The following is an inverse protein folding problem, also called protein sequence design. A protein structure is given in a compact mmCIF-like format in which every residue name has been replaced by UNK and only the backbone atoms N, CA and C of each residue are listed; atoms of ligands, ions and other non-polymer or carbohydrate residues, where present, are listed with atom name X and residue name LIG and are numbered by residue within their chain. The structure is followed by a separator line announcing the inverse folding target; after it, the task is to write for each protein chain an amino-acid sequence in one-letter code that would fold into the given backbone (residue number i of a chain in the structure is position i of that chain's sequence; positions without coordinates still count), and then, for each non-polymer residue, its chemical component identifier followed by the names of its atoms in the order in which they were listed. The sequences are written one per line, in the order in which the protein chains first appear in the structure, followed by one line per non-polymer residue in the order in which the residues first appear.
data_IF_637152712391
#
_entry.id   IF_637152712391
#
_cell.length_a   1.000
_cell.length_b   1.000
_cell.length_c   1.000
_cell.angle_alpha   90.00
_cell.angle_beta   90.00
_cell.angle_gamma   90.00
#
_symmetry.space_group_name_H-M   'P 1'
#
loop_
_entity.id
_entity.type
_entity.pdbx_description
1 polymer ?
#
# COMPACT_ATOMS: atom_id res chain seq x y z
N UNK A 1 -4.70 41.71 -50.17
CA UNK A 1 -3.31 41.67 -49.74
C UNK A 1 -3.11 40.44 -48.63
N UNK A 2 -3.43 39.22 -48.73
CA UNK A 2 -3.83 37.79 -48.20
C UNK A 2 -2.48 37.13 -47.22
N UNK A 3 -2.95 37.11 -46.50
CA UNK A 3 -1.33 36.70 -45.28
C UNK A 3 -1.13 35.53 -45.44
N UNK A 4 0.50 35.92 -46.06
CA UNK A 4 1.10 34.42 -46.70
C UNK A 4 1.18 33.25 -45.21
N UNK A 5 0.65 33.57 -44.12
CA UNK A 5 0.47 32.29 -43.35
C UNK A 5 -0.41 31.77 -43.15
N UNK A 6 -1.42 31.39 -44.29
CA UNK A 6 -2.51 31.00 -44.60
C UNK A 6 -2.28 30.19 -45.81
N UNK A 7 -1.41 29.90 -46.08
CA UNK A 7 -0.95 29.28 -47.21
C UNK A 7 -0.13 27.80 -46.96
N UNK A 8 0.02 27.85 -45.45
CA UNK A 8 0.61 26.49 -45.04
C UNK A 8 -0.03 25.71 -43.80
N UNK A 9 -1.59 25.60 -44.14
CA UNK A 9 -2.28 24.57 -43.82
C UNK A 9 -2.01 23.82 -43.51
N UNK A 10 -1.36 22.40 -43.17
CA UNK A 10 -1.31 21.16 -43.52
C UNK A 10 -2.81 20.29 -43.63
N UNK A 11 -2.71 19.62 -44.72
CA UNK A 11 -4.16 18.78 -44.87
C UNK A 11 -5.01 18.42 -43.79
N UNK A 12 -6.06 18.59 -43.49
CA UNK A 12 -6.67 18.05 -42.06
C UNK A 12 -6.90 16.63 -42.51
N UNK A 13 -6.40 15.93 -41.82
CA UNK A 13 -6.65 14.19 -42.13
C UNK A 13 -7.61 14.07 -41.51
N UNK A 14 -8.34 13.19 -41.91
CA UNK A 14 -10.10 12.83 -41.12
C UNK A 14 -9.29 11.63 -40.09
N UNK A 15 -9.97 12.08 -38.71
CA UNK A 15 -9.08 10.92 -37.79
C UNK A 15 -7.92 11.63 -36.75
N UNK A 16 -7.62 12.42 -37.32
CA UNK A 16 -6.03 12.92 -37.03
C UNK A 16 -6.11 14.39 -36.00
N UNK A 17 -6.02 14.56 -34.73
CA UNK A 17 -6.16 15.70 -34.39
C UNK A 17 -5.63 16.72 -34.79
N UNK A 18 -5.91 17.61 -35.15
CA UNK A 18 -5.48 18.81 -35.67
C UNK A 18 -4.03 19.53 -34.54
N UNK A 19 -2.79 20.47 -35.40
CA UNK A 19 -1.84 20.17 -34.74
C UNK A 19 -2.14 21.34 -33.60
N UNK A 20 -3.59 22.45 -33.64
CA UNK A 20 -3.65 23.78 -32.49
C UNK A 20 -4.36 22.58 -31.03
N UNK A 21 -5.14 21.33 -31.76
CA UNK A 21 -5.48 20.71 -30.62
C UNK A 21 -4.91 19.93 -29.99
N UNK A 22 -3.69 19.74 -30.27
CA UNK A 22 -2.45 18.92 -29.90
C UNK A 22 -1.91 19.70 -29.21
N UNK A 23 -1.72 21.16 -29.51
CA UNK A 23 -0.85 22.07 -28.24
C UNK A 23 -1.52 23.06 -27.44
N UNK A 24 -3.25 22.55 -27.21
CA UNK A 24 -4.09 22.96 -26.08
C UNK A 24 -2.89 22.52 -24.99
N UNK A 25 -2.52 23.17 -24.21
CA UNK A 25 -2.30 22.57 -22.85
C UNK A 25 -3.10 22.07 -22.15
N UNK A 26 -2.92 20.44 -21.79
CA UNK A 26 -4.01 19.91 -20.99
C UNK A 26 -3.85 20.86 -20.12
N UNK A 27 -4.93 21.00 -19.30
CA UNK A 27 -5.60 21.68 -18.25
C UNK A 27 -6.35 20.74 -18.10
N UNK A 28 -6.28 19.67 -16.84
CA UNK A 28 -6.97 19.31 -16.18
C UNK A 28 -7.74 19.71 -15.10
N UNK A 29 -8.86 19.32 -14.61
CA UNK A 29 -9.68 20.22 -14.28
C UNK A 29 -9.06 20.59 -12.97
N UNK A 30 -8.29 20.70 -12.63
CA UNK A 30 -7.79 21.31 -10.88
C UNK A 30 -8.09 22.58 -10.42
N UNK A 31 -9.18 23.22 -11.29
CA UNK A 31 -9.89 24.24 -10.46
C UNK A 31 -11.41 23.54 -9.87
N UNK A 32 -11.84 21.97 -10.09
CA UNK A 32 -13.17 20.85 -9.89
C UNK A 32 -12.80 20.86 -8.35
N UNK A 33 -13.18 20.97 -7.16
CA UNK A 33 -13.37 20.52 -6.18
C UNK A 33 -12.71 19.00 -5.91
N UNK A 34 -13.81 17.83 -6.66
CA UNK A 34 -13.93 17.15 -6.66
C UNK A 34 -12.54 15.49 -7.25
N UNK A 35 -12.27 16.76 -8.27
CA UNK A 35 -11.01 16.39 -9.10
C UNK A 35 -9.53 16.66 -8.00
N UNK A 36 -9.83 17.53 -7.39
CA UNK A 36 -8.84 17.76 -6.28
C UNK A 36 -8.82 16.85 -5.33
N UNK A 37 -10.31 16.42 -4.68
CA UNK A 37 -9.81 15.54 -3.69
C UNK A 37 -9.31 13.92 -4.30
N UNK A 38 -9.76 13.62 -5.57
CA UNK A 38 -9.48 12.41 -6.61
C UNK A 38 -7.76 12.30 -6.16
N UNK A 39 -7.38 13.72 -6.48
CA UNK A 39 -6.01 13.48 -6.71
C UNK A 39 -5.18 13.56 -5.54
N UNK A 40 -6.06 13.96 -4.41
CA UNK A 40 -5.09 13.68 -2.98
C UNK A 40 -5.10 12.57 -3.03
N UNK A 41 -5.95 12.03 -2.82
CA UNK A 41 -6.20 10.38 -2.10
C UNK A 41 -5.94 9.49 -3.22
N UNK A 42 -5.79 9.60 -4.18
CA UNK A 42 -4.69 8.89 -5.22
C UNK A 42 -3.87 8.83 -4.86
N UNK A 43 -2.71 10.33 -4.56
CA UNK A 43 -1.86 10.85 -4.59
C UNK A 43 -0.71 10.44 -3.07
N UNK A 44 -2.00 9.98 -2.17
CA UNK A 44 -1.58 9.45 -0.99
C UNK A 44 -1.59 7.74 -0.65
N UNK A 45 -2.62 7.31 -1.72
CA UNK A 45 -2.59 5.85 -1.81
C UNK A 45 -1.35 5.49 -2.74
N UNK A 46 -1.02 6.30 -3.49
CA UNK A 46 0.15 5.51 -4.73
C UNK A 46 1.44 5.93 -3.60
N UNK A 47 1.72 7.03 -2.77
CA UNK A 47 2.89 7.47 -1.77
C UNK A 47 2.69 5.95 -0.21
N UNK A 48 1.76 5.69 -0.36
CA UNK A 48 1.67 5.12 0.72
C UNK A 48 1.96 3.45 0.09
N UNK A 49 1.14 2.68 -1.01
CA UNK A 49 1.93 1.58 -1.83
C UNK A 49 3.37 1.60 -2.07
N UNK A 50 3.77 2.40 -2.50
CA UNK A 50 5.57 2.68 -2.58
C UNK A 50 5.90 2.50 -1.28
N UNK A 51 5.48 3.14 -0.39
CA UNK A 51 6.31 2.80 1.29
C UNK A 51 6.29 0.91 1.76
N UNK A 52 5.13 0.53 1.02
CA UNK A 52 4.48 -0.61 2.05
C UNK A 52 4.94 -1.62 1.32
N UNK A 53 4.63 -1.40 0.01
CA UNK A 53 4.00 -3.35 -0.59
C UNK A 53 6.06 -3.58 -1.51
N UNK A 54 6.32 -2.28 -2.80
CA UNK A 54 6.99 -2.85 -3.42
C UNK A 54 8.58 -3.16 -2.79
N UNK A 55 9.36 -4.20 -3.00
CA UNK A 55 10.68 -4.65 -2.47
C UNK A 55 11.63 -4.08 -3.25
N UNK A 56 12.03 -2.69 -3.48
CA UNK A 56 13.30 -1.65 -4.37
C UNK A 56 14.69 -2.55 -3.95
N UNK A 57 15.63 -2.71 -4.93
CA UNK A 57 16.62 -2.46 -4.85
C UNK A 57 17.43 -1.57 -5.43
N UNK A 58 18.56 -1.31 -4.32
CA UNK A 58 19.07 0.22 -4.41
C UNK A 58 18.31 1.61 -4.01
N UNK A 59 19.01 2.62 -4.26
CA UNK A 59 18.71 3.97 -3.78
C UNK A 59 17.56 4.38 -3.92
N UNK A 60 16.56 4.84 -3.80
CA UNK A 60 14.90 5.22 -3.96
C UNK A 60 14.53 6.42 -2.53
N UNK A 61 13.76 7.23 -3.50
CA UNK A 61 13.45 8.68 -2.77
C UNK A 61 12.48 8.23 -1.37
N UNK A 62 11.81 6.99 -1.28
CA UNK A 62 11.12 6.24 0.26
C UNK A 62 12.02 5.87 1.21
N UNK A 63 13.35 5.56 0.94
CA UNK A 63 14.01 4.83 1.40
C UNK A 63 14.49 5.36 3.17
N UNK A 64 14.36 6.67 2.90
CA UNK A 64 14.48 7.17 4.32
C UNK A 64 13.11 6.91 4.92
N UNK A 65 11.95 7.18 4.46
CA UNK A 65 10.94 6.95 5.06
C UNK A 65 10.65 5.82 5.33
N UNK A 66 10.62 4.93 4.58
CA UNK A 66 11.02 3.46 4.99
C UNK A 66 11.38 3.09 5.96
N UNK A 67 12.98 3.39 6.44
CA UNK A 67 13.52 2.75 7.51
C UNK A 67 13.03 3.39 8.94
N UNK A 68 12.53 4.78 8.68
CA UNK A 68 11.95 5.20 9.63
C UNK A 68 10.41 4.65 10.11
N UNK A 69 9.46 4.28 9.21
CA UNK A 69 8.55 3.34 9.40
C UNK A 69 9.18 2.19 10.15
N UNK A 70 9.97 1.50 9.32
CA UNK A 70 10.42 0.01 10.57
C UNK A 70 10.45 0.13 11.96
N UNK A 71 11.71 1.67 12.25
CA UNK A 71 12.14 2.03 13.54
C UNK A 71 10.66 2.56 14.33
N UNK A 72 10.15 2.83 13.83
CA UNK A 72 8.83 2.74 14.57
C UNK A 72 7.61 1.78 14.65
N UNK A 73 7.47 0.99 14.11
CA UNK A 73 7.33 -0.55 14.22
C UNK A 73 8.00 -1.23 15.02
N UNK A 74 9.29 -1.02 14.90
CA UNK A 74 9.93 -1.37 16.55
C UNK A 74 9.54 -1.42 17.44
N UNK A 75 9.91 0.13 17.94
CA UNK A 75 9.43 0.60 18.88
C UNK A 75 7.72 0.83 19.28
N UNK A 76 6.34 0.40 18.27
CA UNK A 76 5.45 0.27 18.85
C UNK A 76 5.11 -1.44 19.01
N UNK A 77 5.91 -1.99 18.37
CA UNK A 77 5.70 -3.70 19.02
C UNK A 77 6.66 -4.19 20.13
N UNK A 78 7.33 -3.38 20.55
CA UNK A 78 8.12 -3.46 21.99
C UNK A 78 7.43 -3.39 23.14
N UNK A 79 6.44 -4.55 24.03
CA UNK A 79 5.97 -4.50 25.05
C UNK A 79 6.72 -3.67 25.85
N UNK A 80 5.49 -2.70 26.24
CA UNK A 80 6.12 -2.05 27.67
C UNK A 80 6.71 -2.42 28.40
N UNK A 81 7.83 -2.24 29.27
CA UNK A 81 8.67 -2.73 30.70
C UNK A 81 7.10 -2.87 31.65
N UNK A 82 6.25 -2.11 32.02
CA UNK A 82 5.07 -2.33 33.01
C UNK A 82 4.17 -3.55 32.49
N UNK A 83 3.88 -4.03 31.02
CA UNK A 83 2.83 -5.09 30.64
C UNK A 83 3.88 -6.37 30.15
N UNK A 84 5.48 -6.39 30.68
CA UNK A 84 6.10 -7.70 30.56
C UNK A 84 5.68 -8.68 31.35
N UNK A 85 5.66 -8.47 32.68
CA UNK A 85 5.01 -9.06 33.65
C UNK A 85 3.85 -10.05 34.09
N UNK A 86 2.86 -8.87 32.90
CA UNK A 86 1.33 -9.57 32.60
C UNK A 86 1.03 -10.68 31.38
N UNK A 87 2.52 -9.76 30.06
CA UNK A 87 2.34 -11.09 29.24
C UNK A 87 3.10 -12.45 29.83
N UNK A 88 4.14 -12.03 30.33
CA UNK A 88 4.75 -13.35 31.34
C UNK A 88 3.61 -14.59 31.84
N UNK A 89 2.84 -14.00 32.50
CA UNK A 89 1.80 -14.85 33.01
C UNK A 89 0.87 -15.49 32.42
N UNK A 90 0.49 -14.50 31.14
CA UNK A 90 -0.20 -14.73 29.84
C UNK A 90 0.03 -15.94 29.30
N UNK A 91 1.43 -15.88 29.02
CA UNK A 91 2.01 -16.90 27.68
C UNK A 91 2.55 -18.14 28.43
N UNK A 92 2.44 -18.13 30.38
CA UNK A 92 2.36 -19.43 30.78
C UNK A 92 1.29 -19.94 30.90
N UNK A 93 -0.07 -19.26 31.39
CA UNK A 93 -1.49 -19.73 31.34
C UNK A 93 -1.35 -20.58 29.70
N UNK A 94 -1.42 -19.53 28.78
CA UNK A 94 -1.70 -19.95 27.32
C UNK A 94 -0.58 -21.44 26.94
N UNK A 95 0.54 -21.52 27.47
CA UNK A 95 1.16 -22.63 26.90
C UNK A 95 0.50 -23.94 27.93
N UNK A 96 0.55 -23.49 29.38
CA UNK A 96 -0.32 -25.01 29.99
C UNK A 96 -1.84 -25.14 29.13
N UNK A 97 -2.54 -24.29 28.90
CA UNK A 97 -3.95 -24.65 28.20
C UNK A 97 -3.55 -25.52 26.67
N UNK A 98 -2.96 -24.93 26.28
CA UNK A 98 -2.36 -25.52 24.75
C UNK A 98 -1.22 -26.84 24.66
N UNK A 99 -1.00 -27.34 26.18
CA UNK A 99 -0.53 -28.56 26.56
C UNK A 99 -1.65 -29.12 26.64
N UNK A 100 -2.55 -29.07 27.56
CA UNK A 100 -3.67 -29.88 28.00
C UNK A 100 -4.85 -29.98 26.77
N UNK A 101 -4.78 -29.46 26.01
CA UNK A 101 -5.24 -29.29 24.45
C UNK A 101 -4.86 -30.55 23.61
N UNK A 102 -3.41 -30.29 23.93
CA UNK A 102 -2.77 -31.65 23.11
C UNK A 102 -2.59 -32.28 23.93
N UNK A 103 -3.02 -33.00 24.85
CA UNK A 103 -3.04 -33.92 25.93
C UNK A 103 -4.61 -34.50 25.37
N UNK A 104 -5.58 -33.80 25.66
CA UNK A 104 -7.27 -34.50 24.99
C UNK A 104 -7.23 -34.58 23.68
N UNK A 105 -6.48 -33.97 22.91
CA UNK A 105 -6.50 -34.39 21.53
C UNK A 105 -5.90 -35.85 21.09
N UNK A 106 -4.21 -35.80 21.99
CA UNK A 106 -3.95 -37.18 21.97
C UNK A 106 -5.15 -38.12 22.51
N UNK A 107 -5.56 -38.39 23.76
CA UNK A 107 -5.92 -39.33 23.93
C UNK A 107 -7.51 -39.24 23.28
N UNK A 108 -7.85 -38.62 23.12
CA UNK A 108 -9.54 -38.93 21.78
C UNK A 108 -8.54 -39.46 20.67
N UNK A 109 -7.67 -39.43 19.96
CA UNK A 109 -7.30 -40.29 18.67
C UNK A 109 -6.85 -42.04 18.74
N UNK A 110 -6.45 -41.84 20.61
CA UNK A 110 -6.18 -43.39 20.70
C UNK A 110 -6.74 -44.03 21.41
N UNK A 111 -8.58 -43.59 21.95
CA UNK A 111 -9.63 -44.07 22.04
C UNK A 111 -10.68 -44.31 20.87
N UNK A 112 -10.26 -43.17 19.60
CA UNK A 112 -11.27 -43.81 18.35
C UNK A 112 -9.89 -44.59 17.74
N UNK A 113 -8.56 -44.97 17.55
CA UNK A 113 -7.93 -46.26 16.93
C UNK A 113 -8.19 -47.53 17.90
N UNK A 114 -8.48 -47.51 19.02
CA UNK A 114 -8.64 -48.34 19.87
C UNK A 114 -9.82 -49.19 20.00
N UNK A 115 -10.88 -48.40 19.18
CA UNK A 115 -12.72 -49.03 18.51
C UNK A 115 -12.64 -49.24 17.18
N UNK A 116 -11.67 -49.01 16.95
CA UNK A 116 -11.58 -50.21 15.13
C UNK A 116 -11.00 -51.70 15.76
#
# INVERSE_FOLDING_TARGET
MEDPRKSRSFPEIPGVPNRNELMKPLIFPNSQRGFKIFTYVLSIAAGLYCIFIPEYKGDHAFLPIRRWVHEQKGKLLQIRPEDEEYVKQRTAELAAKVELAAKETVQDTEKETAKS
#
